data_IF_525207757485
#
_entry.id   IF_525207757485
#
_cell.length_a   1.000
_cell.length_b   1.000
_cell.length_c   1.000
_cell.angle_alpha   90.00
_cell.angle_beta   90.00
_cell.angle_gamma   90.00
#
_symmetry.space_group_name_H-M   'P 1'
#
loop_
_entity.id
_entity.type
_entity.pdbx_description
1 polymer ?
#
# COMPACT_ATOMS: atom_id res chain seq x y z
N UNK A 1 -33.50 12.11 -65.25
CA UNK A 1 -32.54 12.77 -65.13
C UNK A 1 -32.71 13.26 -63.39
N UNK A 2 -31.95 12.77 -62.64
CA UNK A 2 -31.81 13.40 -61.13
C UNK A 2 -33.12 13.28 -60.37
N UNK A 3 -32.60 11.91 -59.40
CA UNK A 3 -31.80 11.42 -58.64
C UNK A 3 -32.21 11.95 -56.98
N UNK A 4 -32.71 10.88 -56.38
CA UNK A 4 -33.55 10.88 -55.13
C UNK A 4 -32.47 11.82 -53.73
N UNK A 5 -33.18 12.24 -52.87
CA UNK A 5 -33.03 11.81 -51.37
C UNK A 5 -34.24 11.96 -50.57
N UNK A 6 -34.23 10.70 -49.85
CA UNK A 6 -34.88 10.56 -48.82
C UNK A 6 -34.33 11.06 -47.69
N UNK A 7 -34.24 11.80 -46.46
CA UNK A 7 -33.60 11.87 -45.25
C UNK A 7 -34.40 10.97 -44.57
N UNK A 8 -33.97 9.80 -44.02
CA UNK A 8 -33.92 8.82 -43.15
C UNK A 8 -33.55 9.55 -41.93
N UNK A 9 -34.65 10.24 -40.80
CA UNK A 9 -34.09 10.41 -39.45
C UNK A 9 -33.64 9.32 -38.45
N UNK A 10 -32.50 9.12 -38.41
CA UNK A 10 -32.17 7.64 -37.41
C UNK A 10 -32.43 8.19 -36.26
N UNK A 11 -33.45 8.36 -35.74
CA UNK A 11 -33.03 8.29 -33.67
C UNK A 11 -32.13 6.95 -33.32
N UNK A 12 -31.01 7.32 -32.78
CA UNK A 12 -29.75 6.73 -32.48
C UNK A 12 -30.68 6.39 -30.94
N UNK A 13 -30.77 5.81 -30.12
CA UNK A 13 -30.72 5.29 -28.62
C UNK A 13 -29.56 5.31 -28.07
N UNK A 14 -28.90 6.13 -27.65
CA UNK A 14 -27.68 6.25 -26.93
C UNK A 14 -28.21 5.62 -25.42
N UNK A 15 -27.92 4.31 -25.74
CA UNK A 15 -28.50 3.37 -24.21
C UNK A 15 -26.75 4.30 -23.56
N UNK A 16 -26.89 4.83 -22.61
CA UNK A 16 -25.56 5.28 -21.95
C UNK A 16 -25.26 4.31 -20.65
N UNK A 17 -24.18 3.38 -21.34
CA UNK A 17 -23.68 2.28 -19.86
C UNK A 17 -22.68 3.31 -19.08
N UNK A 18 -23.61 3.06 -17.86
CA UNK A 18 -23.09 3.71 -17.00
C UNK A 18 -21.41 3.26 -16.56
N UNK A 19 -20.61 3.82 -17.25
CA UNK A 19 -19.21 2.83 -17.08
C UNK A 19 -18.70 3.57 -15.98
N UNK A 20 -18.09 2.49 -14.64
CA UNK A 20 -17.06 2.95 -14.02
C UNK A 20 -16.08 3.93 -14.62
N UNK A 21 -16.42 4.84 -14.30
CA UNK A 21 -14.78 5.97 -14.67
C UNK A 21 -14.07 6.10 -13.62
N UNK A 22 -13.20 5.58 -13.54
CA UNK A 22 -11.63 5.61 -12.49
C UNK A 22 -11.60 7.52 -12.45
N UNK A 23 -11.90 8.05 -11.18
CA UNK A 23 -11.59 9.68 -11.20
C UNK A 23 -10.28 9.86 -11.88
N UNK A 24 -10.17 11.19 -12.96
CA UNK A 24 -9.18 11.79 -13.65
C UNK A 24 -8.42 12.13 -12.99
N UNK A 25 -7.08 11.08 -12.81
CA UNK A 25 -6.15 11.39 -11.75
C UNK A 25 -5.05 12.50 -12.24
N UNK A 26 -5.45 13.94 -11.93
CA UNK A 26 -4.84 15.21 -11.40
C UNK A 26 -3.56 14.51 -10.46
N UNK A 27 -2.16 13.70 -11.06
CA UNK A 27 -1.47 14.04 -9.84
C UNK A 27 -0.82 15.39 -10.16
N UNK A 28 -1.47 15.67 -8.25
CA UNK A 28 -0.62 16.78 -8.31
C UNK A 28 1.12 16.88 -7.75
N UNK A 29 1.79 17.53 -8.77
CA UNK A 29 3.02 17.40 -8.67
C UNK A 29 4.04 17.54 -7.34
N UNK A 30 4.62 16.49 -6.84
CA UNK A 30 5.26 16.67 -5.61
C UNK A 30 4.45 15.91 -4.45
N UNK A 31 3.69 15.28 -5.10
CA UNK A 31 2.86 14.37 -3.87
C UNK A 31 2.85 13.02 -3.78
N UNK A 32 3.00 12.07 -2.87
CA UNK A 32 3.01 10.79 -2.38
C UNK A 32 2.22 10.74 -1.00
N UNK A 33 1.19 10.87 -1.10
CA UNK A 33 0.59 11.23 0.62
C UNK A 33 0.55 9.99 1.17
N UNK A 34 0.21 8.49 0.88
CA UNK A 34 0.40 7.49 1.42
C UNK A 34 0.94 6.54 0.54
N UNK A 35 1.12 5.26 1.64
CA UNK A 35 2.00 3.82 1.61
C UNK A 35 2.09 3.38 0.03
N UNK A 36 1.05 3.88 -0.90
CA UNK A 36 0.66 3.48 -2.19
C UNK A 36 0.81 4.74 -2.90
N UNK A 37 1.20 5.40 -3.00
CA UNK A 37 0.98 7.08 -3.54
C UNK A 37 -0.48 7.54 -4.13
N UNK A 38 -0.40 8.17 -4.60
CA UNK A 38 -1.46 9.55 -4.86
C UNK A 38 -2.91 8.33 -5.32
N UNK A 39 -2.46 7.51 -5.73
CA UNK A 39 -4.14 6.28 -6.15
C UNK A 39 -4.26 5.34 -5.08
N UNK A 40 -3.70 5.32 -3.60
CA UNK A 40 -3.36 4.20 -3.45
C UNK A 40 -3.22 2.51 -3.75
N UNK A 41 -2.64 2.73 -4.69
CA UNK A 41 -2.94 1.41 -5.66
C UNK A 41 -1.13 1.21 -6.45
N UNK A 42 -0.15 2.43 -6.11
CA UNK A 42 0.98 2.18 -6.40
C UNK A 42 1.40 2.90 -7.72
N UNK A 43 0.43 3.90 -8.43
CA UNK A 43 0.91 4.61 -9.57
C UNK A 43 1.33 6.05 -9.17
N UNK A 44 2.59 6.40 -10.20
CA UNK A 44 3.25 7.19 -9.59
C UNK A 44 2.72 8.62 -10.99
N UNK A 45 1.75 8.14 -11.71
CA UNK A 45 1.33 8.68 -13.14
C UNK A 45 2.20 8.73 -13.90
N UNK A 46 2.03 9.83 -15.00
CA UNK A 46 2.45 9.90 -16.38
C UNK A 46 3.39 11.04 -16.16
N UNK A 47 4.92 10.27 -15.14
CA UNK A 47 6.38 11.35 -14.80
C UNK A 47 7.14 10.63 -15.55
N UNK A 48 8.59 11.09 -15.92
CA UNK A 48 9.41 10.24 -16.74
C UNK A 48 10.35 10.58 -15.40
N UNK A 49 10.79 9.36 -15.00
CA UNK A 49 11.87 9.06 -14.05
C UNK A 49 12.88 7.70 -14.49
N UNK A 50 13.93 8.24 -13.70
CA UNK A 50 15.33 7.31 -14.62
C UNK A 50 15.25 6.00 -14.60
N UNK A 51 15.39 5.27 -15.39
CA UNK A 51 15.66 3.81 -15.74
C UNK A 51 16.71 2.92 -15.06
N UNK A 52 17.92 4.08 -14.91
CA UNK A 52 19.18 2.99 -14.69
C UNK A 52 20.17 4.26 -13.61
N UNK A 53 20.45 3.37 -12.41
CA UNK A 53 21.35 4.42 -11.19
C UNK A 53 22.08 3.32 -10.71
N UNK A 54 23.11 3.48 -10.02
CA UNK A 54 24.02 3.07 -9.44
C UNK A 54 24.77 3.81 -7.87
N UNK A 55 25.61 3.46 -7.08
CA UNK A 55 25.71 4.21 -6.38
C UNK A 55 26.67 5.42 -6.78
N UNK A 56 27.19 5.54 -8.12
CA UNK A 56 27.74 6.27 -8.50
C UNK A 56 27.14 7.27 -9.55
N UNK A 57 25.88 6.54 -9.96
CA UNK A 57 25.34 7.29 -11.31
C UNK A 57 23.25 7.41 -10.52
N UNK A 58 23.19 8.93 -11.29
CA UNK A 58 21.68 9.16 -11.22
C UNK A 58 21.58 9.19 -9.87
N UNK A 59 22.38 9.27 -8.79
CA UNK A 59 21.81 9.57 -7.80
C UNK A 59 22.05 11.16 -7.29
N UNK A 60 21.04 12.15 -6.81
CA UNK A 60 21.17 13.60 -6.74
C UNK A 60 22.02 14.03 -5.57
N UNK A 61 21.45 12.72 -3.91
CA UNK A 61 21.29 12.96 -3.37
C UNK A 61 21.30 11.39 -2.38
N UNK A 62 22.27 11.30 -1.02
CA UNK A 62 21.99 10.07 -0.68
C UNK A 62 22.26 10.37 0.91
N UNK A 63 20.82 10.49 1.86
CA UNK A 63 21.15 10.98 3.01
C UNK A 63 21.00 9.90 4.15
N UNK A 64 21.74 9.47 5.31
CA UNK A 64 21.97 8.44 6.34
C UNK A 64 20.47 8.43 6.78
N UNK A 65 20.10 7.70 7.36
CA UNK A 65 18.73 7.52 8.42
C UNK A 65 19.22 7.06 9.56
N UNK A 66 19.18 7.65 10.73
CA UNK A 66 19.17 6.89 11.78
C UNK A 66 17.83 5.96 12.24
N UNK A 67 18.55 4.66 12.94
CA UNK A 67 17.72 3.63 13.56
C UNK A 67 17.14 2.42 12.44
N UNK A 68 15.85 2.46 12.55
CA UNK A 68 15.67 1.05 11.21
C UNK A 68 13.91 1.17 11.33
N UNK A 69 13.51 1.47 10.54
CA UNK A 69 12.22 1.47 9.61
C UNK A 69 12.17 0.67 8.52
N UNK A 70 10.73 0.32 8.16
CA UNK A 70 10.82 -0.27 6.54
C UNK A 70 9.59 0.97 5.72
N UNK A 71 8.75 1.70 6.69
CA UNK A 71 7.96 2.51 5.83
C UNK A 71 8.25 3.73 4.57
N UNK A 72 7.37 3.01 3.55
CA UNK A 72 7.76 4.13 2.70
C UNK A 72 8.00 5.49 2.49
N UNK A 73 9.08 6.54 1.74
CA UNK A 73 8.81 7.35 1.97
C UNK A 73 7.24 8.36 1.57
N UNK A 74 7.15 9.34 2.52
CA UNK A 74 5.77 9.75 2.15
C UNK A 74 6.07 11.27 1.79
N UNK A 75 5.99 11.72 0.53
CA UNK A 75 6.12 12.79 -0.04
C UNK A 75 4.97 13.80 0.03
N UNK A 76 5.16 14.93 0.52
CA UNK A 76 4.11 16.46 0.80
C UNK A 76 4.87 17.34 -0.07
N UNK A 77 4.76 17.57 -1.07
CA UNK A 77 5.89 18.92 -1.77
C UNK A 77 6.93 18.56 -1.48
N UNK A 78 7.62 19.47 -0.52
CA UNK A 78 9.36 19.70 -0.38
C UNK A 78 9.82 18.74 0.89
N UNK A 79 8.61 18.34 1.50
CA UNK A 79 8.72 17.07 2.81
C UNK A 79 8.72 15.75 2.82
N UNK A 80 9.51 15.20 3.02
CA UNK A 80 10.03 13.56 2.79
C UNK A 80 9.84 13.20 4.60
N UNK A 81 8.56 12.34 4.74
CA UNK A 81 8.38 12.08 6.02
C UNK A 81 9.00 10.22 6.07
N UNK A 82 9.34 9.95 7.14
CA UNK A 82 9.79 8.70 7.29
C UNK A 82 9.27 8.37 8.88
N UNK A 83 9.02 7.11 9.15
CA UNK A 83 9.20 6.35 10.43
C UNK A 83 10.47 5.47 10.72
N UNK A 84 10.97 5.79 11.99
CA UNK A 84 11.97 4.78 12.54
C UNK A 84 11.95 4.45 13.59
N UNK A 85 12.86 3.06 14.52
CA UNK A 85 12.94 3.42 15.65
C UNK A 85 14.36 2.74 16.32
N UNK A 86 14.70 3.01 17.38
CA UNK A 86 15.83 1.73 17.67
C UNK A 86 15.79 0.53 17.36
N UNK A 87 17.07 0.03 16.93
CA UNK A 87 17.09 -1.85 16.97
C UNK A 87 16.63 -2.22 17.89
N UNK A 88 16.51 -1.96 19.17
CA UNK A 88 15.50 -2.36 20.38
C UNK A 88 14.15 -1.97 20.51
N UNK A 89 13.55 -1.22 19.73
CA UNK A 89 12.50 -0.44 19.92
C UNK A 89 11.94 0.48 21.17
N UNK A 90 12.97 0.78 21.74
CA UNK A 90 12.65 1.85 23.30
C UNK A 90 12.34 2.69 22.43
N UNK A 91 12.65 3.66 21.19
CA UNK A 91 12.60 4.80 21.04
C UNK A 91 11.72 4.84 19.71
N UNK A 92 11.01 5.50 19.06
CA UNK A 92 10.10 5.39 18.04
C UNK A 92 10.57 7.12 17.23
N UNK A 93 10.34 7.15 16.63
CA UNK A 93 10.70 8.54 15.82
C UNK A 93 9.86 8.60 14.63
N UNK A 94 10.21 10.10 14.58
CA UNK A 94 9.58 10.63 12.73
C UNK A 94 10.57 11.45 12.29
N UNK A 95 10.91 11.52 11.40
CA UNK A 95 12.10 11.88 10.57
C UNK A 95 11.60 12.93 9.17
N UNK A 96 11.50 14.09 9.18
CA UNK A 96 11.39 15.17 7.99
C UNK A 96 12.72 14.96 7.41
N UNK A 97 12.78 14.86 5.96
CA UNK A 97 13.93 15.13 4.98
C UNK A 97 13.43 16.22 3.78
N UNK A 98 14.46 17.65 4.01
CA UNK A 98 14.10 18.22 2.70
C UNK A 98 14.34 17.56 1.18
N UNK A 99 13.02 17.36 0.56
CA UNK A 99 13.63 16.76 -0.54
C UNK A 99 14.11 17.32 -1.51
N UNK A 100 14.71 18.51 -1.58
CA UNK A 100 15.74 19.29 -3.15
C UNK A 100 17.23 18.62 -2.54
N UNK A 101 17.43 19.53 -0.72
CA UNK A 101 18.63 19.27 -0.49
C UNK A 101 19.03 17.97 0.34
N UNK A 102 18.41 17.15 0.46
CA UNK A 102 18.29 15.81 0.86
C UNK A 102 18.57 15.96 2.92
N UNK A 103 18.61 17.36 3.47
CA UNK A 103 19.25 17.62 4.92
C UNK A 103 17.97 16.89 5.86
N UNK A 104 18.25 16.28 6.93
CA UNK A 104 17.83 16.14 7.85
C UNK A 104 17.35 17.34 8.68
N UNK A 105 15.96 17.62 8.29
CA UNK A 105 14.74 19.45 8.97
C UNK A 105 14.42 18.47 10.02
N UNK A 106 13.64 17.18 10.38
CA UNK A 106 13.16 17.02 11.34
C UNK A 106 13.68 15.61 12.12
N UNK A 107 13.71 15.22 13.53
CA UNK A 107 14.19 14.38 13.84
C UNK A 107 13.83 13.44 15.59
N UNK A 108 12.55 13.93 15.31
CA UNK A 108 11.57 13.90 16.62
C UNK A 108 11.34 12.52 17.43
N UNK A 109 11.66 12.12 18.22
CA UNK A 109 11.34 11.03 19.35
C UNK A 109 9.74 10.96 19.64
N UNK A 110 8.82 10.56 19.40
CA UNK A 110 7.23 10.08 19.26
C UNK A 110 6.79 9.45 21.16
N UNK A 111 7.79 7.96 20.88
CA UNK A 111 7.05 7.44 21.43
C UNK A 111 8.49 6.57 22.16
N UNK A 112 8.57 7.09 23.76
CA UNK A 112 9.38 5.79 24.72
C UNK A 112 8.50 4.25 24.98
N UNK A 113 9.15 3.49 24.75
CA UNK A 113 8.90 1.97 24.90
C UNK A 113 9.78 1.05 25.57
N UNK A 114 9.03 0.57 26.99
CA UNK A 114 9.74 0.40 28.13
C UNK A 114 10.09 -1.37 27.82
N UNK A 115 8.69 -2.04 27.34
CA UNK A 115 9.42 -3.75 26.76
C UNK A 115 8.68 -3.77 25.76
N UNK A 116 9.51 -3.56 24.33
CA UNK A 116 8.73 -4.07 22.85
C UNK A 116 8.74 -5.18 23.02
N UNK A 117 7.92 -5.80 22.07
CA UNK A 117 7.45 -6.96 21.86
C UNK A 117 8.75 -7.67 20.74
N UNK A 118 8.83 -8.67 20.80
CA UNK A 118 9.45 -9.34 19.67
C UNK A 118 9.26 -9.58 18.34
N UNK A 119 9.88 -9.00 17.60
CA UNK A 119 9.20 -8.88 16.32
C UNK A 119 9.95 -9.86 15.02
N UNK A 120 9.42 -9.96 14.17
CA UNK A 120 10.28 -10.80 13.13
C UNK A 120 11.54 -10.17 12.23
N UNK A 121 12.47 -10.76 12.09
CA UNK A 121 13.90 -10.30 11.26
C UNK A 121 13.11 -9.66 10.01
N UNK A 122 12.11 -10.09 9.28
CA UNK A 122 11.59 -8.89 8.46
C UNK A 122 11.08 -7.82 8.51
N UNK A 123 10.85 -7.63 9.95
CA UNK A 123 9.75 -6.37 10.43
C UNK A 123 10.70 -5.58 11.23
N UNK A 124 10.08 -4.39 11.40
CA UNK A 124 10.88 -3.20 12.12
C UNK A 124 9.86 -2.17 12.90
N UNK A 125 9.68 -2.04 14.06
CA UNK A 125 8.94 -1.23 15.36
C UNK A 125 8.70 -0.19 14.61
N UNK A 126 8.85 0.13 13.31
CA UNK A 126 8.68 1.73 12.54
C UNK A 126 8.20 1.13 10.94
N UNK A 127 7.90 -0.14 11.01
CA UNK A 127 7.05 -0.30 9.37
C UNK A 127 6.01 0.14 9.00
N UNK A 128 4.94 0.42 9.95
CA UNK A 128 4.16 1.31 9.21
C UNK A 128 4.35 2.93 8.21
N UNK A 129 4.23 2.86 7.62
CA UNK A 129 4.41 4.44 6.55
C UNK A 129 3.16 5.49 7.12
N UNK A 130 3.83 6.56 7.05
CA UNK A 130 2.84 7.88 7.57
C UNK A 130 1.73 7.75 6.51
N UNK A 131 0.66 8.81 6.81
CA UNK A 131 0.01 9.27 5.81
C UNK A 131 -0.31 11.29 6.28
N UNK A 132 -0.03 11.89 5.07
CA UNK A 132 0.29 13.06 5.11
C UNK A 132 -0.75 14.03 4.42
N UNK A 133 -1.33 15.36 4.78
CA UNK A 133 -2.13 16.46 3.87
C UNK A 133 -1.91 17.57 4.31
N UNK A 134 -2.18 18.67 4.01
CA UNK A 134 -2.30 19.87 3.93
C UNK A 134 -2.13 20.17 5.53
N UNK A 135 -1.23 21.14 6.35
CA UNK A 135 -0.71 21.10 7.54
C UNK A 135 -0.29 19.84 8.44
N UNK A 136 -0.62 18.66 7.91
CA UNK A 136 -0.91 17.00 8.97
C UNK A 136 -0.14 15.93 8.57
N UNK A 137 0.67 15.67 9.45
CA UNK A 137 1.16 14.00 8.97
C UNK A 137 0.88 13.32 10.28
N UNK A 138 0.38 11.93 9.73
CA UNK A 138 0.38 11.12 10.83
C UNK A 138 0.94 9.83 10.84
N UNK A 139 1.06 9.72 12.01
CA UNK A 139 2.08 7.87 12.06
C UNK A 139 1.50 7.15 13.11
N UNK A 140 1.74 5.87 12.61
CA UNK A 140 1.58 4.71 13.60
C UNK A 140 2.82 3.79 13.85
N UNK A 141 2.72 3.03 15.23
CA UNK A 141 3.92 2.32 15.40
C UNK A 141 2.95 0.89 16.20
N UNK A 142 1.63 0.85 15.61
CA UNK A 142 0.72 -0.35 16.33
C UNK A 142 0.56 0.04 17.51
N UNK A 143 0.80 -0.91 18.42
CA UNK A 143 0.34 -0.83 19.90
C UNK A 143 1.31 -0.15 20.70
N UNK A 144 2.54 0.54 20.24
CA UNK A 144 3.12 1.61 20.82
C UNK A 144 2.36 2.99 20.76
N UNK A 145 1.79 3.45 19.90
CA UNK A 145 0.76 4.43 19.63
C UNK A 145 0.72 4.88 18.26
N UNK A 146 -0.29 6.13 18.20
CA UNK A 146 -0.95 6.80 17.07
C UNK A 146 -0.12 8.17 17.66
N UNK A 147 0.10 9.07 16.22
CA UNK A 147 0.46 10.59 16.59
C UNK A 147 -0.06 11.28 15.42
N UNK A 148 -0.66 12.71 15.77
CA UNK A 148 -0.60 13.48 14.80
C UNK A 148 0.33 14.83 14.58
N UNK A 149 1.18 15.13 13.98
CA UNK A 149 2.19 16.05 14.11
C UNK A 149 1.63 17.38 12.51
N UNK A 150 2.03 18.84 13.49
CA UNK A 150 1.83 19.70 12.40
C UNK A 150 2.81 19.57 11.61
N UNK A 151 2.80 19.85 10.11
CA UNK A 151 4.00 19.53 9.62
C UNK A 151 5.02 21.05 8.92
N UNK A 152 4.43 22.41 9.84
CA UNK A 152 5.37 23.31 9.67
C UNK A 152 5.90 23.53 10.85
N UNK A 153 5.10 23.21 12.16
CA UNK A 153 6.22 23.67 13.06
C UNK A 153 6.59 22.01 13.69
N UNK A 154 6.37 20.89 13.39
CA UNK A 154 6.75 19.67 13.97
C UNK A 154 6.10 19.69 15.29
N UNK A 155 5.47 19.96 15.72
CA UNK A 155 4.44 19.60 16.87
C UNK A 155 3.79 18.75 17.33
N UNK A 156 3.77 18.24 18.15
CA UNK A 156 2.54 17.01 18.27
C UNK A 156 1.25 17.75 18.54
N UNK A 157 0.08 17.44 17.25
CA UNK A 157 -1.32 18.12 18.16
C UNK A 157 -1.78 16.86 18.56
N UNK A 158 -2.17 15.68 18.52
CA UNK A 158 -2.60 14.75 19.58
C UNK A 158 -1.79 13.22 19.43
N UNK A 159 -1.74 12.65 20.36
CA UNK A 159 -1.43 11.66 20.36
C UNK A 159 -1.69 10.50 21.44
N UNK A 160 -1.88 8.89 21.04
CA UNK A 160 -2.99 7.75 21.50
C UNK A 160 -1.73 6.69 21.77
N UNK A 161 -1.69 6.23 22.73
CA UNK A 161 -1.50 4.81 23.15
C UNK A 161 -1.80 3.65 23.68
N UNK A 162 -3.74 3.50 23.47
CA UNK A 162 -4.51 2.65 23.85
C UNK A 162 -5.21 1.90 22.62
N UNK A 163 -4.92 1.97 21.20
CA UNK A 163 -4.74 0.84 20.63
C UNK A 163 -3.93 0.17 20.87
N UNK A 164 -4.24 -0.90 21.57
CA UNK A 164 -2.99 -2.38 22.38
C UNK A 164 -3.17 -3.43 21.59
N UNK A 165 -3.06 -4.49 21.14
CA UNK A 165 -2.71 -5.39 20.55
C UNK A 165 -1.77 -5.97 21.02
N UNK A 166 -1.68 -8.00 20.74
CA UNK A 166 -0.50 -8.11 20.45
C UNK A 166 -0.21 -8.80 19.26
N UNK A 167 0.51 -7.79 18.29
CA UNK A 167 1.18 -8.32 16.99
C UNK A 167 2.00 -9.44 16.94
N UNK A 168 2.58 -10.07 17.83
CA UNK A 168 3.40 -11.46 17.84
C UNK A 168 4.85 -11.30 16.37
N UNK A 169 4.31 -10.13 15.78
CA UNK A 169 5.76 -10.28 14.79
C UNK A 169 5.87 -8.88 14.37
N UNK A 170 5.38 -8.24 14.79
CA UNK A 170 5.51 -6.60 15.38
C UNK A 170 4.24 -5.62 13.97
N UNK A 171 4.77 -4.00 13.96
CA UNK A 171 3.12 -3.65 13.56
C UNK A 171 3.69 -3.54 12.21
N UNK A 172 2.42 -3.57 11.76
CA UNK A 172 3.01 -3.45 9.67
C UNK A 172 1.39 -2.73 9.25
N UNK A 173 0.71 -2.44 9.68
CA UNK A 173 -0.90 -1.58 8.88
C UNK A 173 -0.27 -0.07 9.14
N UNK A 174 -0.20 0.30 8.07
CA UNK A 174 0.09 1.88 7.63
C UNK A 174 -1.57 2.30 8.11
N UNK A 175 -1.62 3.62 8.71
CA UNK A 175 -3.21 4.84 8.59
C UNK A 175 -3.47 4.92 7.13
N UNK A 176 -4.51 4.89 6.64
CA UNK A 176 -5.06 5.32 5.90
C UNK A 176 -5.69 7.07 6.44
N UNK A 177 -6.17 8.05 4.93
CA UNK A 177 -7.07 9.08 5.57
C UNK A 177 -8.02 9.07 4.51
N UNK A 178 -9.77 8.97 5.30
CA UNK A 178 -10.86 9.14 4.24
C UNK A 178 -11.57 10.55 4.86
N UNK A 179 -12.24 11.50 4.19
CA UNK A 179 -12.49 12.61 4.81
C UNK A 179 -11.82 13.03 5.77
N UNK A 180 -13.00 13.65 6.63
CA UNK A 180 -12.38 13.32 8.32
C UNK A 180 -11.62 12.50 9.17
N UNK A 181 -11.92 11.35 8.23
CA UNK A 181 -11.18 10.25 9.64
C UNK A 181 -10.19 9.63 9.37
N UNK A 182 -8.88 9.35 10.13
CA UNK A 182 -7.70 8.55 10.15
C UNK A 182 -8.17 6.69 10.58
N UNK A 183 -8.32 6.23 9.80
CA UNK A 183 -8.32 4.70 9.78
C UNK A 183 -7.45 3.82 9.95
N UNK A 184 -7.54 2.99 10.77
CA UNK A 184 -6.37 1.69 11.19
C UNK A 184 -6.97 0.39 10.93
N UNK A 185 -6.56 -0.91 10.15
CA UNK A 185 -6.45 -1.70 11.02
C UNK A 185 -6.02 -2.65 12.08
N UNK A 186 -6.44 -3.18 13.07
CA UNK A 186 -5.78 -3.39 14.40
C UNK A 186 -6.08 -4.95 14.58
N UNK A 187 -5.41 -5.92 14.35
CA UNK A 187 -5.46 -7.47 13.83
C UNK A 187 -4.27 -8.18 14.56
N UNK A 188 -4.35 -8.26 15.88
CA UNK A 188 -3.73 -9.05 16.65
C UNK A 188 -4.18 -10.46 16.89
N UNK A 189 -3.19 -11.22 18.14
CA UNK A 189 -3.53 -12.55 17.77
C UNK A 189 -4.48 -12.71 19.33
N UNK A 190 -4.74 -11.54 20.11
CA UNK A 190 -5.57 -11.49 21.28
C UNK A 190 -6.84 -10.51 20.83
N UNK A 191 -6.89 -9.75 19.90
CA UNK A 191 -8.32 -8.99 19.78
C UNK A 191 -7.84 -8.40 18.00
N UNK A 192 -9.07 -8.35 17.31
CA UNK A 192 -8.97 -8.05 15.94
C UNK A 192 -10.54 -7.29 15.64
N UNK A 193 -10.10 -6.18 14.99
CA UNK A 193 -10.53 -4.64 14.92
C UNK A 193 -10.16 -3.56 13.87
N UNK A 194 -11.19 -2.81 12.98
CA UNK A 194 -10.87 -1.51 12.72
C UNK A 194 -11.39 -0.63 13.25
N UNK A 195 -10.66 0.14 13.31
CA UNK A 195 -11.09 1.76 14.17
C UNK A 195 -10.63 2.94 12.85
N UNK A 196 -11.45 4.08 13.37
CA UNK A 196 -11.47 5.06 13.07
C UNK A 196 -11.32 5.86 13.56
N UNK A 197 -10.70 7.42 13.36
CA UNK A 197 -10.45 8.08 14.61
C UNK A 197 -10.67 9.65 13.87
N UNK A 198 -11.21 10.62 14.65
CA UNK A 198 -11.23 11.84 14.43
C UNK A 198 -10.02 12.70 14.17
N UNK A 199 -9.32 12.60 12.33
CA UNK A 199 -7.91 13.22 12.20
C UNK A 199 -7.87 14.15 13.07
N UNK A 200 -8.56 15.16 13.10
CA UNK A 200 -8.37 16.65 13.90
C UNK A 200 -8.37 16.43 15.70
N UNK A 201 -8.43 15.33 16.34
CA UNK A 201 -8.61 15.36 17.96
C UNK A 201 -7.59 13.87 17.88
N UNK A 202 -7.58 13.34 17.18
CA UNK A 202 -7.97 11.63 17.65
C UNK A 202 -8.56 10.88 18.32
N UNK A 203 -9.75 11.30 18.60
CA UNK A 203 -10.85 10.41 19.08
C UNK A 203 -11.36 9.47 18.61
N UNK A 204 -12.07 8.26 18.93
CA UNK A 204 -12.59 7.30 18.48
C UNK A 204 -14.07 8.03 17.50
N UNK A 205 -14.09 7.73 16.77
CA UNK A 205 -15.22 8.26 15.64
C UNK A 205 -15.87 6.56 16.05
N UNK A 206 -15.68 5.60 15.65
CA UNK A 206 -15.99 4.11 15.53
C UNK A 206 -15.09 3.03 15.59
N UNK A 207 -15.15 1.97 16.39
CA UNK A 207 -14.41 0.79 16.40
C UNK A 207 -15.38 -0.25 16.30
N UNK A 208 -14.95 -1.20 15.02
CA UNK A 208 -15.67 -2.40 14.97
C UNK A 208 -15.18 -3.77 14.49
N UNK A 209 -15.35 -4.62 15.79
CA UNK A 209 -14.40 -6.16 15.89
C UNK A 209 -14.98 -6.50 14.50
N UNK A 210 -13.30 -7.42 14.25
CA UNK A 210 -14.01 -8.35 12.94
C UNK A 210 -15.17 -9.60 13.26
N UNK A 211 -15.70 -9.85 12.11
CA UNK A 211 -17.02 -10.40 12.54
C UNK A 211 -17.06 -12.10 12.42
N UNK A 212 -15.30 -12.34 12.16
CA UNK A 212 -15.15 -13.61 12.35
C UNK A 212 -14.93 -14.51 13.77
N UNK A 213 -15.26 -15.64 13.76
CA UNK A 213 -15.14 -16.15 14.94
C UNK A 213 -13.56 -16.55 15.07
N UNK A 214 -12.63 -15.61 15.72
CA UNK A 214 -11.30 -16.08 16.05
C UNK A 214 -11.24 -17.60 17.26
N UNK A 215 -12.34 -17.61 18.02
CA UNK A 215 -12.51 -18.52 18.96
C UNK A 215 -11.68 -19.77 18.82
N UNK A 216 -12.19 -20.62 17.82
CA UNK A 216 -11.89 -21.38 16.81
C UNK A 216 -9.96 -21.79 15.72
N UNK A 217 -9.53 -20.53 16.03
CA UNK A 217 -8.18 -20.37 16.17
C UNK A 217 -7.68 -20.50 16.37
N UNK A 218 -6.04 -20.87 16.43
CA UNK A 218 -4.88 -20.51 16.94
C UNK A 218 -4.38 -19.19 17.15
N UNK A 219 -3.97 -18.59 18.17
CA UNK A 219 -3.67 -17.19 18.42
C UNK A 219 -2.94 -16.89 17.19
N UNK A 220 -1.95 -17.52 16.27
CA UNK A 220 -1.20 -17.16 15.70
C UNK A 220 -1.75 -17.19 14.47
N UNK A 221 -2.80 -17.74 14.16
CA UNK A 221 -3.49 -17.71 12.54
C UNK A 221 -5.21 -16.62 12.81
N UNK A 222 -4.69 -15.47 13.91
CA UNK A 222 -5.70 -14.05 13.87
C UNK A 222 -4.96 -13.18 13.74
N UNK A 223 -4.36 -13.11 13.59
CA UNK A 223 -3.74 -11.82 13.07
C UNK A 223 -3.64 -11.38 11.48
N UNK A 224 -3.06 -10.17 11.17
CA UNK A 224 -3.22 -9.69 10.17
C UNK A 224 -1.90 -8.35 9.79
N UNK A 225 -1.77 -7.74 8.98
CA UNK A 225 -0.54 -6.65 9.26
C UNK A 225 -1.14 -5.85 7.96
N UNK A 226 -2.09 -6.14 7.08
CA UNK A 226 -2.55 -5.36 5.66
C UNK A 226 -3.29 -4.07 6.26
N UNK A 227 -2.68 -3.07 5.06
CA UNK A 227 -3.12 -1.75 5.28
C UNK A 227 -4.63 -1.58 4.54
N UNK A 228 -6.23 -0.84 4.68
CA UNK A 228 -6.95 -1.05 3.82
C UNK A 228 -6.94 -0.07 3.04
N UNK A 229 -7.92 -0.43 1.84
CA UNK A 229 -8.29 1.04 0.91
C UNK A 229 -9.64 1.28 0.77
N UNK A 230 -9.61 2.45 0.47
CA UNK A 230 -11.45 2.85 -0.05
C UNK A 230 -11.50 2.67 -1.46
N UNK A 231 -12.73 2.45 -2.11
CA UNK A 231 -13.06 2.61 -3.33
C UNK A 231 -14.25 2.82 -3.42
N UNK A 232 -14.76 3.28 -4.46
CA UNK A 232 -16.37 3.42 -4.77
C UNK A 232 -17.24 2.27 -5.73
N UNK A 233 -17.76 1.50 -5.22
CA UNK A 233 -18.85 0.71 -5.69
C UNK A 233 -20.13 1.19 -5.72
N UNK A 234 -20.12 1.06 -7.31
CA UNK A 234 -22.08 1.62 -7.83
C UNK A 234 -22.48 2.81 -7.19
N UNK A 235 -21.13 3.81 -6.87
CA UNK A 235 -21.25 5.23 -6.05
C UNK A 235 -21.20 5.53 -5.32
N UNK A 236 -20.71 4.11 -3.82
CA UNK A 236 -20.66 3.88 -2.67
C UNK A 236 -19.44 3.73 -2.33
N UNK A 237 -18.90 4.43 -1.09
CA UNK A 237 -17.63 4.60 -0.75
C UNK A 237 -17.26 3.19 0.09
N UNK A 238 -16.63 2.12 -0.31
CA UNK A 238 -16.26 1.28 0.85
C UNK A 238 -15.28 1.22 0.81
N UNK A 239 -14.68 0.99 2.47
CA UNK A 239 -13.20 0.36 3.10
C UNK A 239 -13.30 -1.26 2.93
N UNK A 240 -12.54 -1.58 2.16
CA UNK A 240 -11.92 -2.76 1.63
C UNK A 240 -10.80 -3.00 2.79
N UNK A 241 -10.59 -3.83 3.95
CA UNK A 241 -9.81 -4.20 4.69
C UNK A 241 -9.46 -5.47 5.01
N UNK A 242 -8.40 -6.57 4.58
CA UNK A 242 -7.94 -7.57 4.52
C UNK A 242 -8.12 -7.94 5.86
N UNK A 243 -8.12 -9.13 7.07
CA UNK A 243 -7.72 -9.91 7.73
C UNK A 243 -7.75 -11.01 7.73
N UNK A 244 -7.15 -11.89 8.63
CA UNK A 244 -7.12 -13.11 8.91
C UNK A 244 -8.38 -13.59 8.47
N UNK A 245 -8.20 -14.80 8.04
CA UNK A 245 -9.89 -15.79 7.77
C UNK A 245 -10.68 -15.08 6.85
N UNK A 246 -10.69 -13.77 7.04
CA UNK A 246 -11.41 -12.94 5.59
C UNK A 246 -11.17 -11.84 5.45
N UNK A 247 -11.54 -11.16 4.09
CA UNK A 247 -11.58 -9.77 3.81
C UNK A 247 -12.79 -9.31 3.78
N UNK A 248 -13.31 -8.04 4.80
CA UNK A 248 -14.38 -7.51 4.97
C UNK A 248 -14.35 -6.19 4.21
N UNK A 249 -15.76 -5.38 3.52
CA UNK A 249 -15.89 -4.38 3.13
C UNK A 249 -16.65 -3.34 4.42
N UNK A 250 -16.57 -2.81 4.17
CA UNK A 250 -16.92 -1.41 5.55
C UNK A 250 -17.53 -0.57 5.10
N UNK A 251 -18.60 0.16 5.64
CA UNK A 251 -18.90 1.74 5.40
C UNK A 251 -17.99 3.13 6.01
N UNK A 252 -16.86 3.37 5.35
CA UNK A 252 -16.05 3.97 6.14
C UNK A 252 -16.82 4.92 6.98
N UNK A 253 -17.54 5.58 6.93
CA UNK A 253 -17.95 6.74 8.05
C UNK A 253 -18.74 6.28 9.26
N UNK A 254 -18.95 4.69 9.14
CA UNK A 254 -19.83 4.26 10.50
C UNK A 254 -19.05 2.94 11.19
N UNK A 255 -18.38 1.92 10.16
CA UNK A 255 -17.60 1.21 10.27
C UNK A 255 -18.57 0.26 10.32
N UNK A 256 -19.83 0.17 9.60
CA UNK A 256 -20.31 -0.79 9.77
C UNK A 256 -20.58 -1.54 8.16
N UNK A 257 -20.47 -2.58 8.51
CA UNK A 257 -19.85 -4.00 7.86
C UNK A 257 -21.16 -4.22 6.41
N UNK A 258 -20.20 -3.99 5.17
CA UNK A 258 -21.15 -4.38 4.17
C UNK A 258 -21.07 -5.95 3.62
N UNK A 259 -20.16 -6.37 3.59
CA UNK A 259 -19.66 -7.74 2.82
C UNK A 259 -18.62 -8.22 3.19
N UNK A 260 -18.43 -9.26 3.53
CA UNK A 260 -17.08 -10.56 4.10
C UNK A 260 -16.88 -11.50 2.69
N UNK A 261 -15.72 -11.86 2.19
CA UNK A 261 -15.07 -12.77 1.69
C UNK A 261 -13.71 -13.76 2.36
N UNK A 262 -14.39 -14.38 2.49
CA UNK A 262 -13.77 -15.70 3.59
C UNK A 262 -12.64 -16.19 2.87
N UNK A 263 -11.59 -16.80 3.57
CA UNK A 263 -10.47 -18.16 2.89
C UNK A 263 -10.03 -18.42 3.91
N UNK A 264 -8.99 -19.24 3.49
CA UNK A 264 -7.73 -19.97 4.30
C UNK A 264 -6.69 -19.14 4.37
N UNK A 265 -6.10 -18.48 5.55
CA UNK A 265 -4.94 -17.28 5.50
C UNK A 265 -4.92 -16.86 6.59
N UNK A 266 -3.78 -16.00 6.82
CA UNK A 266 -3.30 -15.27 8.05
C UNK A 266 -2.07 -14.40 7.57
N UNK A 267 -2.03 -13.26 8.57
CA UNK A 267 -0.89 -12.70 8.26
C UNK A 267 -0.75 -11.95 6.99
N UNK A 268 -1.86 -11.53 6.83
CA UNK A 268 -1.82 -10.82 5.11
C UNK A 268 -1.27 -9.42 5.36
N UNK A 269 -0.14 -9.14 4.57
CA UNK A 269 0.28 -7.81 4.65
C UNK A 269 -0.01 -7.20 3.25
N UNK A 270 -0.37 -7.58 2.13
CA UNK A 270 -0.16 -6.74 1.08
C UNK A 270 -1.57 -6.00 1.21
N UNK A 271 -1.52 -4.62 0.47
CA UNK A 271 -2.82 -3.89 0.37
C UNK A 271 -3.89 -4.69 -0.83
N UNK A 272 -5.06 -4.85 -0.60
CA UNK A 272 -5.66 -5.05 -1.59
C UNK A 272 -5.53 -3.81 -3.16
N UNK A 273 -5.60 -4.49 -4.19
CA UNK A 273 -5.68 -3.58 -5.50
C UNK A 273 -6.85 -4.07 -6.05
N UNK A 274 -7.55 -3.32 -7.25
CA UNK A 274 -8.59 -3.11 -7.94
C UNK A 274 -8.30 -2.99 -9.48
N UNK A 275 -9.14 -3.55 -10.05
CA UNK A 275 -9.36 -2.95 -11.74
C UNK A 275 -10.93 -3.47 -12.54
N UNK A 276 -11.32 -2.15 -12.79
CA UNK A 276 -12.81 -2.69 -12.81
C UNK A 276 -13.67 -2.41 -11.98
N UNK A 277 -14.31 -3.95 -11.84
CA UNK A 277 -15.37 -4.27 -10.89
C UNK A 277 -14.76 -5.29 -10.02
N UNK A 278 -13.51 -5.53 -10.18
CA UNK A 278 -12.40 -6.84 -9.39
C UNK A 278 -11.49 -6.32 -8.57
N UNK A 279 -11.18 -6.75 -7.51
CA UNK A 279 -10.55 -6.63 -6.26
C UNK A 279 -9.71 -8.01 -5.65
N UNK A 280 -8.61 -7.64 -6.19
CA UNK A 280 -7.06 -8.69 -5.72
C UNK A 280 -6.78 -8.92 -4.71
N UNK A 281 -6.45 -9.92 -3.80
CA UNK A 281 -6.46 -10.35 -2.28
C UNK A 281 -5.66 -11.63 -2.53
N UNK A 282 -4.37 -10.92 -1.42
CA UNK A 282 -3.87 -12.00 -1.06
C UNK A 282 -3.85 -12.65 0.19
N UNK A 283 -4.21 -14.02 0.44
CA UNK A 283 -4.50 -14.44 1.56
C UNK A 283 -3.88 -14.73 2.99
N UNK A 284 -2.00 -14.50 2.67
CA UNK A 284 -1.39 -14.69 3.29
C UNK A 284 -0.72 -15.76 3.36
N UNK A 285 -0.39 -16.07 4.89
CA UNK A 285 0.29 -17.46 5.14
C UNK A 285 -1.01 -18.69 4.80
N UNK A 286 -0.43 -20.24 5.28
CA UNK A 286 -1.12 -20.95 4.76
C UNK A 286 -1.40 -21.88 3.37
N UNK A 287 -0.29 -21.05 2.84
CA UNK A 287 -0.06 -21.79 1.49
C UNK A 287 -0.74 -19.90 0.68
N UNK A 288 -0.05 -18.98 0.72
CA UNK A 288 -0.57 -18.15 -0.65
C UNK A 288 -1.50 -18.25 -1.60
N UNK A 289 -3.11 -17.77 -1.61
CA UNK A 289 -3.85 -17.67 -2.38
C UNK A 289 -4.01 -16.25 -3.13
N UNK A 290 -4.10 -16.06 -4.23
CA UNK A 290 -4.45 -15.09 -5.26
C UNK A 290 -6.07 -15.33 -4.91
N UNK A 291 -6.99 -14.48 -5.05
CA UNK A 291 -8.29 -14.19 -4.81
C UNK A 291 -8.39 -13.05 -6.20
N UNK A 292 -9.50 -13.26 -7.09
CA UNK A 292 -9.92 -12.33 -7.61
C UNK A 292 -11.92 -12.52 -7.52
N UNK A 293 -11.63 -11.07 -6.38
CA UNK A 293 -13.21 -11.08 -5.82
C UNK A 293 -14.21 -9.74 -6.94
N UNK A 294 -15.68 -10.31 -7.27
CA UNK A 294 -15.96 -8.86 -7.53
C UNK A 294 -16.50 -8.16 -6.46
N UNK A 295 -16.42 -7.12 -7.22
CA UNK A 295 -16.67 -5.79 -5.92
C UNK A 295 -18.24 -5.30 -6.42
N UNK A 296 -18.97 -5.09 -5.17
CA UNK A 296 -20.54 -4.96 -4.66
C UNK A 296 -20.72 -6.37 -3.99
N UNK A 297 -22.14 -6.52 -3.63
CA UNK A 297 -22.95 -7.85 -2.79
C UNK A 297 -22.99 -7.20 -1.21
N UNK A 298 -23.88 -7.79 -0.52
CA UNK A 298 -24.15 -8.16 0.85
C UNK A 298 -23.89 -9.19 1.37
N UNK A 299 -23.56 -9.47 2.98
CA UNK A 299 -23.49 -10.31 3.70
C UNK A 299 -22.29 -10.86 3.19
N UNK A 300 -22.32 -12.31 3.03
CA UNK A 300 -21.34 -13.30 3.11
C UNK A 300 -21.23 -13.46 1.32
N UNK A 301 -20.10 -12.64 1.11
CA UNK A 301 -19.85 -13.73 -0.84
C UNK A 301 -19.16 -14.33 -0.73
N UNK A 302 -18.30 -15.21 -0.20
CA UNK A 302 -17.33 -15.83 -0.36
C UNK A 302 -17.57 -16.73 -1.58
N UNK A 303 -18.77 -17.38 -2.07
CA UNK A 303 -19.56 -18.33 -2.98
C UNK A 303 -19.98 -17.36 -4.39
N UNK A 304 -20.32 -16.53 -4.28
CA UNK A 304 -21.14 -15.34 -5.28
C UNK A 304 -20.02 -14.67 -5.75
N UNK A 305 -18.91 -13.88 -5.36
CA UNK A 305 -18.76 -13.02 -5.87
C UNK A 305 -16.76 -13.20 -5.96
N UNK A 306 -16.49 -14.90 -6.01
CA UNK A 306 -15.33 -15.82 -6.24
C UNK A 306 -15.19 -15.43 -7.99
N UNK A 307 -14.57 -14.78 -8.50
CA UNK A 307 -14.08 -14.64 -10.20
C UNK A 307 -12.91 -16.05 -10.82
N UNK A 308 -12.03 -16.27 -9.96
CA UNK A 308 -10.84 -16.95 -10.18
C UNK A 308 -9.57 -16.58 -8.99
N UNK A 309 -9.06 -17.74 -9.05
CA UNK A 309 -7.68 -17.91 -8.07
C UNK A 309 -6.69 -18.58 -8.51
N UNK A 310 -5.78 -18.21 -8.05
CA UNK A 310 -3.72 -18.44 -8.18
C UNK A 310 -3.55 -19.29 -7.14
N UNK A 311 -3.04 -19.92 -6.86
CA UNK A 311 -1.80 -20.83 -5.34
C UNK A 311 -0.25 -20.94 -5.70
N UNK A 312 0.18 -20.40 -6.94
CA UNK A 312 1.52 -20.68 -7.34
C UNK A 312 2.06 -19.45 -7.22
N UNK A 313 3.06 -19.20 -6.82
CA UNK A 313 4.29 -18.09 -6.27
C UNK A 313 3.11 -16.70 -6.32
N UNK A 314 2.58 -16.96 -5.50
CA UNK A 314 1.46 -15.55 -5.33
C UNK A 314 2.59 -14.65 -3.84
N UNK A 315 2.43 -13.41 -3.97
CA UNK A 315 3.33 -12.55 -2.55
C UNK A 315 2.25 -13.00 -1.41
N UNK A 316 3.47 -13.07 -0.47
CA UNK A 316 3.11 -12.83 1.35
C UNK A 316 3.24 -11.39 1.67
N UNK A 317 4.17 -10.49 0.99
CA UNK A 317 4.20 -9.79 1.54
C UNK A 317 3.95 -8.34 1.10
N UNK A 318 4.82 -8.21 -0.52
CA UNK A 318 4.59 -7.42 -1.58
C UNK A 318 2.94 -7.23 -2.24
N UNK A 319 2.68 -6.15 -2.03
CA UNK A 319 1.45 -5.68 -2.90
C UNK A 319 1.56 -6.12 -4.19
N UNK A 320 0.68 -6.73 -4.76
CA UNK A 320 0.58 -6.69 -6.22
C UNK A 320 0.13 -4.92 -7.17
N UNK A 321 0.05 -4.84 -8.18
CA UNK A 321 -0.04 -3.79 -8.95
C UNK A 321 -1.16 -3.70 -10.44
N UNK A 322 -2.31 -3.20 -10.61
CA UNK A 322 -2.60 -3.36 -11.77
C UNK A 322 -2.78 -2.08 -13.07
N UNK A 323 -2.31 -2.48 -14.31
CA UNK A 323 -2.16 -1.61 -15.49
C UNK A 323 -2.98 -2.44 -16.30
N UNK A 324 -3.65 -1.46 -16.93
CA UNK A 324 -4.07 -1.71 -18.21
C UNK A 324 -5.26 -3.13 -18.59
N UNK A 325 -5.76 -3.19 -17.55
CA UNK A 325 -6.51 -4.80 -17.30
C UNK A 325 -5.59 -5.87 -17.04
N UNK A 326 -3.91 -5.56 -16.80
CA UNK A 326 -2.90 -6.64 -16.42
C UNK A 326 -3.02 -6.39 -14.85
N UNK A 327 -2.37 -7.62 -14.66
CA UNK A 327 -2.32 -7.54 -12.90
C UNK A 327 -0.33 -8.50 -12.86
N UNK A 328 0.16 -7.35 -12.33
CA UNK A 328 1.27 -7.64 -12.22
C UNK A 328 1.88 -7.98 -10.50
N UNK A 329 2.57 -8.98 -10.16
CA UNK A 329 3.05 -9.56 -9.08
C UNK A 329 4.47 -10.14 -9.01
N UNK A 330 5.30 -9.69 -7.95
CA UNK A 330 6.85 -10.96 -7.12
C UNK A 330 6.33 -11.29 -6.60
N UNK A 331 6.70 -12.61 -5.92
CA UNK A 331 6.49 -13.56 -4.73
C UNK A 331 7.86 -13.13 -4.06
N UNK A 332 7.72 -13.49 -2.92
CA UNK A 332 8.82 -13.14 -2.00
C UNK A 332 9.89 -13.73 -2.53
N UNK A 333 10.07 -14.85 -3.48
CA UNK A 333 10.69 -15.70 -3.52
C UNK A 333 11.69 -15.10 -4.83
N UNK A 334 10.91 -14.22 -5.40
CA UNK A 334 11.59 -13.10 -6.44
C UNK A 334 11.21 -14.10 -7.89
N UNK A 335 10.00 -14.39 -7.94
CA UNK A 335 9.22 -15.33 -9.20
C UNK A 335 8.37 -13.48 -9.53
N UNK A 336 8.53 -12.98 -10.69
CA UNK A 336 7.58 -12.56 -11.52
C UNK A 336 6.50 -12.32 -12.24
N UNK A 337 5.22 -12.13 -12.38
CA UNK A 337 4.50 -12.94 -13.29
C UNK A 337 3.55 -11.83 -13.65
N UNK A 338 2.66 -12.20 -14.61
CA UNK A 338 1.51 -10.77 -15.03
C UNK A 338 0.17 -12.22 -16.29
N UNK A 339 -0.62 -11.67 -15.53
CA UNK A 339 -2.31 -11.73 -15.29
C UNK A 339 -2.80 -11.36 -16.05
N UNK A 340 -3.67 -11.55 -16.96
CA UNK A 340 -4.84 -11.06 -17.28
C UNK A 340 -6.19 -11.27 -16.23
N UNK A 341 -6.28 -10.11 -15.57
CA UNK A 341 -7.00 -9.43 -14.16
C UNK A 341 -8.52 -9.97 -14.18
N UNK A 342 -9.02 -10.03 -15.86
CA UNK A 342 -10.60 -10.35 -15.60
C UNK A 342 -10.37 -11.97 -15.69
N UNK A 343 -9.81 -12.69 -16.54
CA UNK A 343 -9.95 -14.00 -16.85
C UNK A 343 -8.60 -15.15 -15.90
N UNK A 344 -7.49 -14.17 -15.21
CA UNK A 344 -6.93 -15.03 -14.61
C UNK A 344 -5.58 -15.44 -15.55
N UNK A 345 -5.48 -15.43 -17.05
CA UNK A 345 -5.11 -16.45 -18.06
C UNK A 345 -3.64 -15.87 -17.57
N UNK A 346 -2.31 -16.31 -17.64
CA UNK A 346 -1.32 -15.86 -17.88
C UNK A 346 -0.24 -15.22 -18.64
N UNK A 347 -0.13 -14.35 -18.42
CA UNK A 347 0.75 -13.47 -19.80
C UNK A 347 2.55 -14.34 -19.68
N UNK A 348 2.76 -13.92 -18.35
CA UNK A 348 4.01 -14.76 -18.22
C UNK A 348 4.34 -14.72 -16.89
N UNK A 349 5.45 -15.43 -16.71
CA UNK A 349 6.39 -15.73 -15.48
C UNK A 349 8.16 -15.71 -15.07
N UNK A 350 8.60 -14.83 -14.92
CA UNK A 350 9.93 -14.86 -14.54
C UNK A 350 10.57 -14.63 -13.47
N UNK A 351 11.58 -14.64 -13.77
CA UNK A 351 12.97 -14.73 -12.33
C UNK A 351 13.73 -13.86 -12.32
N UNK A 352 13.21 -12.55 -11.54
CA UNK A 352 14.14 -12.11 -10.95
C UNK A 352 15.29 -12.18 -9.96
N UNK A 353 14.89 -12.96 -9.27
CA UNK A 353 16.08 -13.74 -8.37
C UNK A 353 15.74 -12.65 -7.15
N UNK A 354 16.36 -12.90 -6.08
CA UNK A 354 16.14 -12.15 -4.51
C UNK A 354 15.32 -12.19 -3.53
N UNK A 355 14.82 -12.06 -2.93
CA UNK A 355 13.72 -11.75 -1.84
C UNK A 355 13.03 -10.11 -1.85
N UNK A 356 11.96 -10.60 -1.95
CA UNK A 356 10.80 -9.39 -2.49
C UNK A 356 9.66 -9.12 -0.60
N UNK A 357 10.17 -7.80 -0.61
CA UNK A 357 9.35 -7.05 0.75
C UNK A 357 8.64 -6.12 0.04
N UNK A 358 9.23 -4.98 -0.87
CA UNK A 358 8.70 -3.96 -1.34
C UNK A 358 7.47 -4.12 -2.52
N UNK A 359 6.65 -3.42 -2.30
CA UNK A 359 5.61 -3.14 -3.36
C UNK A 359 5.86 -2.97 -4.90
N UNK A 360 5.86 -3.16 -5.57
CA UNK A 360 6.18 -2.29 -6.92
C UNK A 360 5.41 -1.13 -6.77
N UNK A 361 5.73 -0.49 -7.78
CA UNK A 361 5.05 0.84 -8.42
C UNK A 361 5.53 0.99 -9.91
N UNK A 362 3.88 1.55 -10.53
CA UNK A 362 4.11 1.91 -12.27
C UNK A 362 4.09 3.64 -12.37
N UNK A 363 4.82 3.48 -13.34
CA UNK A 363 4.90 5.12 -13.66
C UNK A 363 5.32 5.18 -15.37
N UNK A 364 4.63 5.69 -16.23
CA UNK A 364 4.86 5.85 -17.77
C UNK A 364 5.06 4.22 -18.40
N UNK A 365 4.40 3.34 -18.27
CA UNK A 365 4.60 1.60 -18.83
C UNK A 365 5.34 1.33 -17.98
N UNK A 366 5.85 1.40 -17.37
CA UNK A 366 7.57 0.76 -16.78
C UNK A 366 6.70 0.16 -15.06
N UNK A 367 7.15 -0.75 -14.84
CA UNK A 367 7.30 -1.29 -13.29
C UNK A 367 8.48 -1.48 -12.49
N UNK A 368 8.73 -0.88 -11.07
CA UNK A 368 9.86 -0.65 -10.65
C UNK A 368 10.03 -1.99 -9.45
N UNK A 369 10.25 -3.35 -9.86
CA UNK A 369 10.19 -4.11 -8.47
C UNK A 369 11.62 -3.88 -7.92
N UNK A 370 11.59 -3.51 -6.20
CA UNK A 370 12.76 -3.54 -5.53
C UNK A 370 12.86 -4.90 -4.59
N UNK A 371 14.29 -5.53 -4.09
CA UNK A 371 14.23 -6.46 -3.35
C UNK A 371 15.44 -6.07 -2.36
N UNK A 372 15.25 -7.11 -1.55
CA UNK A 372 16.24 -7.09 0.38
C UNK A 372 17.50 -6.94 -0.56
N UNK A 373 17.85 -7.18 -1.60
CA UNK A 373 19.09 -7.62 -1.47
C UNK A 373 20.00 -6.15 -2.43
N UNK A 374 19.42 -5.05 -2.50
CA UNK A 374 19.08 -3.60 -2.80
C UNK A 374 18.98 -3.41 -4.44
N UNK A 375 18.87 -4.63 -5.19
CA UNK A 375 18.35 -4.81 -6.80
C UNK A 375 16.93 -4.03 -6.84
N UNK A 376 17.23 -2.81 -7.72
CA UNK A 376 15.62 -2.79 -8.44
C UNK A 376 15.72 -3.22 -9.72
N UNK A 377 14.45 -3.96 -9.87
CA UNK A 377 14.63 -4.54 -11.77
C UNK A 377 13.16 -3.31 -12.15
N UNK A 378 13.43 -2.88 -13.82
CA UNK A 378 12.42 -2.16 -14.56
C UNK A 378 11.83 -2.91 -15.52
N UNK A 379 11.07 -3.37 -15.36
CA UNK A 379 10.29 -4.50 -16.03
C UNK A 379 9.19 -3.40 -16.95
N UNK A 380 8.93 -3.67 -18.34
CA UNK A 380 7.96 -2.89 -19.39
C UNK A 380 6.57 -3.82 -18.46
N UNK A 381 5.37 -3.34 -18.44
CA UNK A 381 3.83 -3.41 -18.11
C UNK A 381 3.56 -3.84 -19.56
N UNK A 382 3.70 -4.99 -19.70
CA UNK A 382 3.35 -5.63 -21.33
C UNK A 382 3.02 -7.20 -20.88
N UNK A 383 2.49 -7.28 -22.14
CA UNK A 383 2.03 -8.83 -22.42
C UNK A 383 3.13 -10.09 -22.25
N UNK A 384 3.93 -9.47 -22.42
CA UNK A 384 5.24 -10.13 -23.17
C UNK A 384 6.32 -9.29 -21.94
N UNK A 385 7.06 -10.15 -21.62
CA UNK A 385 8.61 -9.95 -20.43
C UNK A 385 9.44 -9.29 -21.13
N UNK A 386 9.35 -7.92 -20.68
CA UNK A 386 10.54 -7.20 -21.52
C UNK A 386 11.27 -6.89 -20.22
N UNK A 387 12.25 -7.04 -19.57
CA UNK A 387 13.24 -6.57 -18.69
C UNK A 387 14.07 -4.98 -19.58
N UNK A 388 13.67 -3.92 -18.89
CA UNK A 388 14.19 -2.60 -19.71
C UNK A 388 15.55 -2.41 -18.92
N UNK A 389 15.79 -2.28 -17.37
CA UNK A 389 17.14 -2.03 -16.55
C UNK A 389 16.84 -3.36 -15.70
N UNK A 390 18.08 -3.12 -14.54
CA UNK A 390 18.55 -3.27 -13.51
C UNK A 390 19.66 -2.80 -12.85
N UNK A 391 19.30 -1.86 -11.83
CA UNK A 391 20.07 -1.63 -11.06
C UNK A 391 20.45 -2.14 -9.26
N UNK A 392 21.24 -1.72 -9.07
CA UNK A 392 21.77 -1.48 -7.65
C UNK A 392 22.29 -0.44 -6.52
N UNK A 393 22.36 -0.61 -5.55
CA UNK A 393 22.22 0.01 -3.76
C UNK A 393 22.93 -0.63 -3.12
N UNK A 394 24.25 -0.01 -2.40
CA UNK A 394 24.79 -1.02 -1.31
C UNK A 394 24.49 -2.00 -0.21
N UNK A 395 22.51 -1.25 0.12
CA UNK A 395 22.47 -1.33 1.37
C UNK A 395 20.35 -2.58 0.67
N UNK A 396 20.09 -3.08 1.52
CA UNK A 396 18.60 -3.51 1.91
C UNK A 396 17.62 -3.10 0.79
N UNK A 397 17.01 -3.09 0.38
CA UNK A 397 15.36 -2.36 0.16
C UNK A 397 14.40 -3.28 0.70
N UNK A 398 13.78 -2.59 1.66
CA UNK A 398 12.66 -3.35 2.32
C UNK A 398 11.34 -2.31 1.97
N UNK A 399 11.52 -0.91 2.00
CA UNK A 399 10.61 0.10 1.40
C UNK A 399 10.19 -0.01 0.00
N UNK A 400 8.68 0.10 -0.37
CA UNK A 400 8.05 0.31 -1.55
C UNK A 400 8.77 1.78 -2.25
N UNK A 401 9.37 1.83 -3.44
CA UNK A 401 9.52 3.42 -3.35
C UNK A 401 8.61 4.51 -3.48
N UNK A 402 9.07 5.54 -4.17
CA UNK A 402 7.65 6.36 -3.97
C UNK A 402 8.03 7.51 -4.95
N UNK A 403 7.28 8.14 -5.74
CA UNK A 403 7.81 8.81 -7.42
C UNK A 403 7.16 9.77 -7.34
N UNK A 404 7.75 10.77 -7.41
CA UNK A 404 7.05 12.35 -7.84
C UNK A 404 8.08 13.13 -8.64
N UNK A 405 7.30 13.65 -9.81
CA UNK A 405 8.01 14.06 -10.57
C UNK A 405 8.98 13.21 -11.27
N UNK A 406 10.30 14.37 -11.83
CA UNK A 406 11.11 13.38 -12.23
C UNK A 406 12.00 12.47 -11.58
N UNK A 407 11.95 12.39 -10.09
CA UNK A 407 12.83 11.63 -9.33
C UNK A 407 12.04 10.37 -8.54
N UNK A 408 12.64 8.98 -8.61
CA UNK A 408 12.79 8.38 -7.27
C UNK A 408 12.99 8.49 -6.62
N UNK A 409 12.50 8.19 -4.86
CA UNK A 409 12.93 8.31 -3.47
C UNK A 409 12.57 6.66 -3.37
N UNK A 410 13.99 5.92 -2.86
CA UNK A 410 14.26 5.01 -2.43
C UNK A 410 14.95 4.85 -0.83
N UNK A 411 14.08 4.23 0.01
CA UNK A 411 14.71 4.17 1.54
C UNK A 411 15.31 2.61 1.52
N UNK A 412 16.39 2.58 2.42
CA UNK A 412 17.35 1.46 2.04
C UNK A 412 17.11 1.29 3.46
N UNK A 413 18.17 0.38 4.08
CA UNK A 413 18.01 -0.38 5.35
C UNK A 413 19.16 1.23 6.33
N UNK A 414 19.70 2.23 5.37
CA UNK A 414 20.58 2.85 5.98
C UNK A 414 21.22 4.61 5.14
N UNK A 415 19.65 4.20 4.15
CA UNK A 415 19.96 6.05 3.69
C UNK A 415 18.29 5.94 3.14
N UNK A 416 18.44 7.15 3.08
CA UNK A 416 17.05 7.89 1.43
C UNK A 416 18.11 8.48 0.38
N UNK A 417 17.79 8.24 -0.45
CA UNK A 417 18.19 8.38 -2.08
C UNK A 417 16.87 9.48 -2.29
N UNK A 418 17.71 10.20 -3.40
CA UNK A 418 16.65 10.47 -4.23
C UNK A 418 17.73 10.37 -5.85
N UNK A 419 16.83 9.72 -6.70
CA UNK A 419 17.55 9.27 -7.93
C UNK A 419 16.38 9.95 -9.08
N UNK A 420 17.37 10.71 -9.62
CA UNK A 420 16.84 11.58 -10.79
C UNK A 420 18.46 11.44 -12.35
N UNK A 421 17.54 12.11 -13.32
CA UNK A 421 18.62 11.82 -14.21
C UNK A 421 19.69 13.34 -14.45
N UNK A 422 20.45 13.29 -14.41
CA UNK A 422 21.35 14.79 -14.96
C UNK A 422 22.40 15.02 -15.58
#
# INVERSE_FOLDING_TARGET
MDIHKFFLIAIALLVGGSGCRPPESTTSSGVWADFRGPTQQGHAGDVDVPTTWSEAENVRWKTAIRGRGHSTPIIWKNQIWLTTATRDGKKLFVICVDRESGEVVLEKMIFEVDAPEIIDALNSYASPSAVVEEGRVYVHFGTYGTACLDTDSFEVVWSRRDLTLDHGRGPGSSPILWQDLLIVNCDGRDVQYVVALDKATGQTRWKTPRSIDYSTYDPEHRKAYSTPVVITVDGQEQLISPGAQATMGYEPSTGREIWKMRYKGFSNVSRPVTAADTVFLSTGFEKASLLAVKLGGTEDVTDSHLLWTKSRQIPIVSSMITVDGMLFMVSDGGIASCYDAQSGEQYWIERLGGKFTASPVHVAGRLYFCNVEGRTFVVAAEKDFRLIAENNLDSAIMASPAMVEDAIYIRTETHLYRIEDY
#
